data_IF_509136615871
#
_entry.id   IF_509136615871
#
_cell.length_a   1.000
_cell.length_b   1.000
_cell.length_c   1.000
_cell.angle_alpha   90.00
_cell.angle_beta   90.00
_cell.angle_gamma   90.00
#
_symmetry.space_group_name_H-M   'P 1'
#
loop_
_entity.id
_entity.type
_entity.pdbx_description
1 polymer ?
#
# COMPACT_ATOMS: atom_id res chain seq x y z
N UNK A 1 -11.69 9.82 3.19
CA UNK A 1 -11.16 8.27 2.78
C UNK A 1 -9.39 8.76 3.02
N UNK A 2 -8.95 7.68 4.13
CA UNK A 2 -7.22 7.97 3.87
C UNK A 2 -6.45 6.43 4.16
N UNK A 3 -5.21 6.48 4.05
CA UNK A 3 -4.69 5.04 3.81
C UNK A 3 -4.37 4.68 2.27
N UNK A 4 -4.70 5.67 1.22
CA UNK A 4 -4.06 4.70 0.00
C UNK A 4 -2.92 5.01 -0.30
N UNK A 5 -2.63 4.11 -1.04
CA UNK A 5 -0.89 3.95 -1.97
C UNK A 5 -0.98 3.78 -3.17
N UNK A 6 0.21 4.63 -4.00
CA UNK A 6 -0.09 4.79 -5.55
C UNK A 6 0.07 2.94 -5.48
N UNK A 7 -0.05 2.58 -7.15
CA UNK A 7 -0.03 1.51 -7.65
C UNK A 7 1.26 1.73 -8.14
N UNK A 8 2.32 2.40 -7.79
CA UNK A 8 3.64 2.22 -8.84
C UNK A 8 4.81 1.68 -7.63
N UNK A 9 5.22 0.27 -8.34
CA UNK A 9 6.78 -0.18 -7.50
C UNK A 9 5.80 -1.94 -7.42
N UNK A 10 4.09 -1.67 -8.15
CA UNK A 10 4.21 -3.45 -7.96
C UNK A 10 3.88 -3.78 -8.87
N UNK A 11 4.17 -4.84 -9.45
CA UNK A 11 3.77 -5.53 -10.50
C UNK A 11 2.37 -6.49 -10.35
N UNK A 12 1.16 -6.56 -10.88
CA UNK A 12 -0.26 -6.93 -11.13
C UNK A 12 -0.63 -6.85 -12.39
N UNK A 13 -1.46 -7.46 -12.92
CA UNK A 13 -2.08 -7.51 -14.10
C UNK A 13 -3.68 -6.71 -14.12
N UNK A 14 -4.41 -6.99 -12.78
CA UNK A 14 -5.32 -6.13 -12.83
C UNK A 14 -6.24 -6.12 -11.26
N UNK A 15 -6.45 -5.22 -10.37
CA UNK A 15 -7.02 -5.65 -9.14
C UNK A 15 -8.34 -4.54 -8.51
N UNK A 16 -9.57 -4.64 -7.94
CA UNK A 16 -10.51 -4.49 -7.89
C UNK A 16 -10.33 -3.51 -6.72
N UNK A 17 -9.07 -3.81 -5.92
CA UNK A 17 -8.62 -2.95 -4.65
C UNK A 17 -7.71 -1.65 -5.32
N UNK A 18 -7.28 -1.28 -6.60
CA UNK A 18 -7.14 -0.05 -7.17
C UNK A 18 -7.90 0.91 -8.21
N UNK A 19 -8.43 1.80 -7.28
CA UNK A 19 -8.87 2.91 -7.96
C UNK A 19 -8.22 4.17 -8.69
N UNK A 20 -8.45 4.64 -9.44
CA UNK A 20 -7.93 5.83 -9.71
C UNK A 20 -6.01 6.12 -9.80
N UNK A 21 -5.68 4.50 -10.02
CA UNK A 21 -4.31 4.48 -9.87
C UNK A 21 -3.79 4.38 -8.62
N UNK A 22 -4.31 4.26 -7.31
CA UNK A 22 -4.15 4.04 -5.95
C UNK A 22 -4.90 2.78 -5.50
N UNK A 23 -4.01 1.84 -4.95
CA UNK A 23 -4.60 0.98 -3.86
C UNK A 23 -5.73 1.57 -2.71
N UNK A 24 -6.80 0.74 -2.68
CA UNK A 24 -7.27 1.24 -1.36
C UNK A 24 -6.92 1.69 -0.09
N UNK A 25 -5.09 0.87 -0.05
CA UNK A 25 -5.10 0.35 0.90
C UNK A 25 -3.28 0.02 0.81
N UNK A 26 -2.59 -0.45 2.16
CA UNK A 26 -1.54 -1.20 1.69
C UNK A 26 -1.09 -2.40 0.94
N UNK A 27 -1.11 -2.97 -0.04
CA UNK A 27 -1.08 -4.21 -0.53
C UNK A 27 0.48 -4.79 0.42
N UNK A 28 0.07 -5.93 0.77
CA UNK A 28 1.52 -6.53 0.86
C UNK A 28 1.28 -8.16 0.02
N UNK A 29 2.99 -8.60 -0.08
CA UNK A 29 3.14 -9.65 -0.97
C UNK A 29 4.08 -10.56 -0.13
N UNK A 30 3.35 -11.64 0.71
CA UNK A 30 4.68 -12.35 1.42
C UNK A 30 4.96 -13.67 1.02
N UNK A 31 4.69 -13.67 -0.44
CA UNK A 31 4.70 -14.84 -1.73
C UNK A 31 6.27 -14.30 -2.24
N UNK A 32 5.87 -12.96 -2.80
CA UNK A 32 6.91 -12.59 -4.22
C UNK A 32 7.75 -11.17 -3.40
N UNK A 33 7.55 -10.99 -2.19
CA UNK A 33 8.41 -9.66 -1.74
C UNK A 33 8.04 -9.48 -0.26
N UNK A 34 8.06 -10.52 0.37
CA UNK A 34 8.18 -10.82 1.96
C UNK A 34 9.45 -9.50 2.44
N UNK A 35 10.27 -9.28 1.94
CA UNK A 35 11.48 -8.50 2.40
C UNK A 35 10.96 -7.16 2.83
N UNK A 36 10.09 -6.44 1.67
CA UNK A 36 9.26 -5.47 1.59
C UNK A 36 8.53 -5.19 2.65
N UNK A 37 7.75 -5.96 3.14
CA UNK A 37 6.85 -6.43 4.29
C UNK A 37 7.19 -4.86 5.35
N UNK A 38 8.02 -4.91 5.85
CA UNK A 38 8.76 -4.51 7.30
C UNK A 38 8.87 -3.25 7.11
N UNK A 39 9.09 -2.58 5.77
CA UNK A 39 9.43 -1.36 4.89
C UNK A 39 8.08 -0.48 4.82
N UNK A 40 7.29 -1.26 4.07
CA UNK A 40 5.93 -0.92 3.72
C UNK A 40 5.54 -0.45 5.28
N UNK A 41 4.94 -1.04 5.88
CA UNK A 41 3.93 -0.90 6.82
C UNK A 41 4.85 0.16 7.69
N UNK A 42 6.01 0.63 8.20
CA UNK A 42 6.03 1.41 9.04
C UNK A 42 6.16 2.54 8.18
N UNK A 43 6.22 2.78 6.82
CA UNK A 43 6.03 3.83 5.76
C UNK A 43 4.50 4.52 6.11
N UNK A 44 3.61 3.44 6.09
CA UNK A 44 2.13 3.42 5.63
C UNK A 44 1.54 3.93 7.26
N UNK A 45 1.78 3.50 8.17
CA UNK A 45 1.71 3.64 9.27
C UNK A 45 2.31 5.12 9.89
N UNK A 46 3.06 5.88 9.32
CA UNK A 46 3.49 6.93 9.82
C UNK A 46 2.76 7.69 8.24
N UNK A 47 2.61 7.41 7.75
CA UNK A 47 1.28 8.35 6.86
C UNK A 47 -0.13 8.11 7.43
N UNK A 48 -0.61 7.41 7.76
CA UNK A 48 -1.59 7.02 8.77
C UNK A 48 -1.67 8.20 9.94
N UNK A 49 -0.84 8.30 10.57
CA UNK A 49 -0.63 8.79 12.08
C UNK A 49 -0.99 10.57 11.88
N UNK A 50 -0.65 10.91 10.85
CA UNK A 50 -0.50 12.55 10.48
C UNK A 50 -2.15 12.58 9.95
N UNK A 51 -3.39 11.64 9.11
CA UNK A 51 -4.71 11.54 8.97
C UNK A 51 -5.54 11.53 10.02
N UNK A 52 -5.05 10.92 11.50
CA UNK A 52 -5.52 10.10 12.48
C UNK A 52 -5.56 11.31 13.93
N UNK A 53 -5.02 12.81 13.69
CA UNK A 53 -4.87 13.39 14.51
C UNK A 53 -5.93 13.66 15.72
#
# INVERSE_FOLDING_TARGET
VVGFVDDEGYTYDDSTAVVDGRWVGLPIDEDNEYDQTDARLKAWVEELKKEFI
#
